data_IF_061758946284
#
_entry.id   IF_061758946284
#
_cell.length_a   1.000
_cell.length_b   1.000
_cell.length_c   1.000
_cell.angle_alpha   90.00
_cell.angle_beta   90.00
_cell.angle_gamma   90.00
#
_symmetry.space_group_name_H-M   'P 1'
#
loop_
_entity.id
_entity.type
_entity.pdbx_description
1 polymer ?
#
# COMPACT_ATOMS: atom_id res chain seq x y z
N UNK A 1 3.84 -1.14 7.61
CA UNK A 1 4.36 -2.53 6.96
C UNK A 1 5.20 -1.91 5.50
N UNK A 2 4.93 -1.67 4.32
CA UNK A 2 5.66 -1.16 3.19
C UNK A 2 4.50 0.03 2.71
N UNK A 3 4.37 1.07 1.91
CA UNK A 3 3.57 1.75 1.39
C UNK A 3 4.24 1.68 0.01
N UNK A 4 2.60 0.75 -0.91
CA UNK A 4 2.88 0.33 -2.08
C UNK A 4 3.11 1.87 -3.21
N UNK A 5 2.99 2.85 -3.08
CA UNK A 5 3.30 4.10 -3.99
C UNK A 5 4.66 4.46 -3.51
N UNK A 6 5.50 5.17 -2.54
CA UNK A 6 6.68 5.11 -2.57
C UNK A 6 7.76 4.06 -1.66
N UNK A 7 7.69 2.89 -1.96
CA UNK A 7 8.54 2.15 -0.75
C UNK A 7 8.98 1.74 0.28
N UNK A 8 9.24 2.99 0.90
CA UNK A 8 9.24 3.10 2.22
C UNK A 8 8.43 2.45 3.28
N UNK A 9 9.27 2.57 4.26
CA UNK A 9 8.51 1.80 5.54
C UNK A 9 7.64 2.43 6.37
N UNK A 10 6.68 2.60 6.78
CA UNK A 10 5.84 3.90 7.56
C UNK A 10 4.70 3.18 8.00
N UNK A 11 3.69 3.42 8.84
CA UNK A 11 2.62 3.30 8.93
C UNK A 11 1.43 3.48 7.95
N UNK A 12 0.62 2.69 7.05
CA UNK A 12 -0.21 2.96 5.85
C UNK A 12 -1.15 2.53 6.56
N UNK A 13 -2.34 2.46 5.66
CA UNK A 13 -3.73 2.79 5.55
C UNK A 13 -4.34 2.10 4.20
N UNK A 14 -5.13 1.42 4.45
CA UNK A 14 -5.65 0.99 2.60
C UNK A 14 -6.54 2.14 2.22
N UNK A 15 -6.62 2.87 1.30
CA UNK A 15 -7.03 3.39 1.21
C UNK A 15 -7.80 3.58 -0.56
N UNK A 16 -8.71 3.77 -1.13
CA UNK A 16 -8.60 3.80 -2.64
C UNK A 16 -9.66 5.53 -2.83
N UNK A 17 -9.05 5.94 -4.27
CA UNK A 17 -8.94 7.55 -4.73
C UNK A 17 -9.55 7.25 -6.05
N UNK A 18 -10.65 7.77 -6.12
CA UNK A 18 -11.30 8.08 -7.54
C UNK A 18 -11.15 9.21 -8.31
N UNK A 19 -10.34 9.35 -9.51
CA UNK A 19 -10.02 10.34 -10.52
C UNK A 19 -11.02 10.48 -11.62
N UNK A 20 -11.49 11.29 -11.98
CA UNK A 20 -12.64 11.29 -13.40
C UNK A 20 -12.13 12.70 -14.00
N UNK A 21 -12.00 12.36 -15.15
CA UNK A 21 -12.00 13.65 -16.18
C UNK A 21 -13.12 13.13 -17.45
N UNK A 22 -13.95 14.43 -17.68
CA UNK A 22 -14.75 14.70 -18.20
C UNK A 22 -14.22 15.28 -19.34
N UNK A 23 -14.81 14.56 -20.49
CA UNK A 23 -14.10 15.57 -22.09
C UNK A 23 -16.35 15.29 -22.66
N UNK A 24 -15.92 16.54 -23.32
CA UNK A 24 -17.26 16.48 -24.11
C UNK A 24 -18.33 15.33 -23.90
N UNK A 25 -17.82 14.37 -24.46
CA UNK A 25 -18.82 13.18 -24.95
C UNK A 25 -17.85 11.92 -24.10
N UNK A 26 -16.84 11.75 -23.92
CA UNK A 26 -16.18 10.74 -22.89
C UNK A 26 -15.77 11.14 -21.60
N UNK A 27 -15.11 9.88 -21.25
CA UNK A 27 -14.89 9.93 -19.45
C UNK A 27 -14.34 9.37 -19.51
N UNK A 28 -12.84 9.49 -18.84
CA UNK A 28 -11.91 8.55 -18.27
C UNK A 28 -11.65 8.68 -16.87
N UNK A 29 -11.82 7.63 -16.20
CA UNK A 29 -11.40 7.26 -14.69
C UNK A 29 -10.24 6.76 -14.76
N UNK A 30 -9.89 6.76 -13.14
CA UNK A 30 -8.29 6.02 -13.02
C UNK A 30 -8.70 6.01 -11.30
N UNK A 31 -8.45 5.02 -10.46
CA UNK A 31 -8.12 4.46 -9.47
C UNK A 31 -7.14 4.02 -9.27
N UNK A 32 -7.26 4.70 -7.31
CA UNK A 32 -5.73 4.57 -6.89
C UNK A 32 -5.99 3.85 -5.61
N UNK A 33 -5.63 2.52 -5.47
CA UNK A 33 -5.91 1.30 -4.29
C UNK A 33 -4.90 1.22 -4.10
N UNK A 34 -4.89 0.80 -2.93
CA UNK A 34 -3.75 0.41 -1.81
C UNK A 34 -3.88 0.78 -0.68
N UNK A 35 -2.22 0.28 0.21
CA UNK A 35 -1.75 0.35 1.61
C UNK A 35 -0.99 1.84 0.97
N UNK A 36 -1.33 2.74 1.25
CA UNK A 36 -0.36 4.22 1.04
C UNK A 36 0.17 5.03 2.58
N UNK A 37 0.94 5.37 2.30
CA UNK A 37 1.46 6.39 3.66
C UNK A 37 0.91 7.49 4.01
N UNK A 38 0.77 8.32 5.09
CA UNK A 38 0.23 9.81 5.49
C UNK A 38 0.92 10.53 4.22
N UNK A 39 2.08 10.82 3.67
CA UNK A 39 2.59 11.59 2.89
C UNK A 39 1.58 11.41 1.00
N UNK A 40 2.35 9.78 0.90
CA UNK A 40 1.50 9.34 -0.37
C UNK A 40 -0.29 9.76 -0.47
N UNK A 41 -1.01 9.60 0.38
CA UNK A 41 -2.54 10.04 1.08
C UNK A 41 -2.46 11.26 0.13
N UNK A 42 -1.79 12.10 1.28
CA UNK A 42 -2.17 13.29 1.22
C UNK A 42 -1.92 13.74 -0.70
N UNK A 43 -0.56 13.55 -0.90
CA UNK A 43 -0.34 13.65 -2.62
C UNK A 43 -1.27 13.34 -3.54
N UNK A 44 -1.50 11.84 -3.01
CA UNK A 44 -2.75 11.09 -4.14
C UNK A 44 -4.27 12.09 -4.11
N UNK A 45 -4.78 12.35 -2.77
CA UNK A 45 -5.39 12.94 -2.54
C UNK A 45 -5.66 14.35 -3.50
N UNK A 46 -4.72 15.20 -3.14
CA UNK A 46 -5.12 16.72 -3.83
C UNK A 46 -4.77 16.47 -5.62
N UNK A 47 -3.10 15.54 -5.82
CA UNK A 47 -3.92 15.14 -7.05
C UNK A 47 -5.20 14.82 -7.95
N UNK A 48 -5.70 14.10 -7.17
CA UNK A 48 -7.19 13.69 -7.88
C UNK A 48 -8.14 14.20 -7.26
N UNK A 49 -8.23 15.07 -6.44
CA UNK A 49 -9.45 15.88 -6.16
C UNK A 49 -9.20 17.30 -6.98
N UNK A 50 -8.08 17.59 -7.18
CA UNK A 50 -7.51 18.81 -7.95
C UNK A 50 -8.02 18.71 -9.77
N UNK A 51 -7.65 17.38 -9.80
CA UNK A 51 -8.19 17.06 -11.66
C UNK A 51 -9.85 16.58 -11.60
N UNK A 52 -10.17 15.90 -10.34
CA UNK A 52 -12.13 15.94 -10.45
C UNK A 52 -12.46 17.56 -10.69
N UNK A 53 -11.91 18.44 -9.57
CA UNK A 53 -12.39 19.84 -9.59
C UNK A 53 -12.15 20.90 -10.79
N UNK A 54 -11.03 20.36 -11.53
CA UNK A 54 -10.51 21.39 -12.88
C UNK A 54 -11.25 20.43 -14.01
N UNK A 55 -11.09 18.86 -14.35
CA UNK A 55 -11.55 18.65 -15.69
C UNK A 55 -12.53 17.49 -15.61
N UNK A 56 -13.17 17.73 -14.22
CA UNK A 56 -14.07 16.50 -13.80
C UNK A 56 -15.37 17.47 -14.36
N UNK A 57 -15.37 18.58 -14.63
CA UNK A 57 -17.05 18.98 -14.96
C UNK A 57 -16.85 19.13 -16.48
N UNK A 58 -16.23 19.21 -17.40
CA UNK A 58 -16.50 19.06 -19.09
C UNK A 58 -17.47 17.99 -19.22
N UNK A 59 -18.12 17.86 -19.27
CA UNK A 59 -19.22 16.52 -19.82
C UNK A 59 -20.44 16.51 -18.83
N UNK A 60 -21.77 16.23 -19.25
CA UNK A 60 -22.69 16.32 -18.48
C UNK A 60 -23.47 15.52 -17.63
N UNK A 61 -23.06 14.12 -17.50
CA UNK A 61 -22.64 12.81 -16.56
C UNK A 61 -22.02 13.59 -16.03
N UNK A 62 -21.20 14.23 -16.22
CA UNK A 62 -19.79 14.58 -15.24
C UNK A 62 -20.03 15.32 -14.94
N UNK A 63 -20.81 16.35 -13.90
CA UNK A 63 -21.61 17.25 -13.56
C UNK A 63 -22.22 16.81 -12.02
N UNK A 64 -23.02 15.64 -12.21
CA UNK A 64 -23.03 14.94 -11.19
C UNK A 64 -22.17 13.44 -10.47
N UNK A 65 -21.69 13.03 -11.62
CA UNK A 65 -20.42 12.18 -11.01
C UNK A 65 -18.97 12.29 -10.06
N UNK A 66 -18.55 13.84 -10.79
CA UNK A 66 -17.73 14.34 -10.41
C UNK A 66 -17.66 14.67 -8.59
N UNK A 67 -18.73 15.25 -8.02
CA UNK A 67 -19.26 15.95 -6.39
C UNK A 67 -19.14 14.42 -6.00
N UNK A 68 -19.56 13.45 -6.18
CA UNK A 68 -20.12 12.36 -5.69
C UNK A 68 -18.92 11.19 -5.22
N UNK A 69 -17.27 12.03 -6.53
CA UNK A 69 -16.20 11.10 -6.00
C UNK A 69 -15.63 11.90 -5.34
N UNK A 70 -15.42 13.33 -5.31
CA UNK A 70 -14.87 14.34 -4.73
C UNK A 70 -15.39 14.28 -3.14
N UNK A 71 -16.29 14.00 -2.93
CA UNK A 71 -17.12 13.47 -1.81
C UNK A 71 -16.50 12.22 -0.69
N UNK A 72 -16.45 11.75 -1.70
CA UNK A 72 -15.89 10.30 -1.26
C UNK A 72 -14.11 10.07 -1.12
N UNK A 73 -13.30 10.84 -1.79
CA UNK A 73 -12.57 10.95 -2.16
C UNK A 73 -12.03 11.98 -0.67
N UNK A 74 -12.87 13.31 0.23
CA UNK A 74 -12.66 13.77 1.12
C UNK A 74 -12.88 13.08 2.56
N UNK A 75 -14.00 12.29 2.47
CA UNK A 75 -14.47 11.47 3.53
C UNK A 75 -13.40 10.44 3.37
N UNK A 76 -12.37 9.72 2.52
CA UNK A 76 -11.32 9.13 2.99
C UNK A 76 -10.12 9.54 3.28
N UNK A 77 -10.04 10.34 2.75
CA UNK A 77 -8.89 11.57 3.40
C UNK A 77 -8.94 11.95 4.52
N UNK A 78 -10.16 12.89 4.93
CA UNK A 78 -10.72 12.71 6.76
C UNK A 78 -10.15 11.18 7.46
N UNK A 79 -10.46 10.44 7.12
CA UNK A 79 -10.59 8.97 8.06
C UNK A 79 -9.00 8.81 7.98
N UNK A 80 -8.01 9.32 7.21
CA UNK A 80 -6.28 9.07 7.46
C UNK A 80 -5.96 10.84 8.04
N UNK A 81 -6.74 11.24 8.59
CA UNK A 81 -5.75 12.64 9.13
C UNK A 81 -5.29 12.33 10.00
N UNK A 82 -5.78 11.44 10.90
CA UNK A 82 -5.30 10.72 12.55
C UNK A 82 -3.77 9.82 12.66
N UNK A 83 -3.33 9.34 11.01
CA UNK A 83 -2.45 8.75 10.84
C UNK A 83 -1.31 9.02 11.41
N UNK A 84 -0.43 8.14 11.89
CA UNK A 84 1.24 9.02 12.45
C UNK A 84 1.98 9.48 10.73
N UNK A 85 2.67 9.95 11.03
CA UNK A 85 3.64 11.07 10.18
C UNK A 85 5.07 9.77 9.78
N UNK A 86 5.01 10.16 8.49
CA UNK A 86 6.10 9.03 7.88
C UNK A 86 7.68 9.57 8.87
N UNK A 87 8.38 8.82 9.40
CA UNK A 87 9.27 9.36 10.07
C UNK A 87 10.43 9.51 9.30
N UNK A 88 11.26 10.52 10.21
CA UNK A 88 12.54 11.32 9.22
C UNK A 88 13.16 10.62 8.57
N UNK A 89 13.94 9.93 7.98
CA UNK A 89 14.55 9.30 7.41
C UNK A 89 14.32 7.69 7.08
N UNK A 90 12.91 7.60 7.32
CA UNK A 90 12.58 6.54 6.45
C UNK A 90 12.29 5.79 5.04
N UNK A 91 13.59 5.10 4.90
CA UNK A 91 13.81 4.36 3.67
C UNK A 91 12.87 3.23 3.64
N UNK A 92 13.71 2.79 2.24
CA UNK A 92 12.79 1.66 1.46
C UNK A 92 13.51 0.58 2.47
N UNK A 93 12.94 -0.62 3.28
CA UNK A 93 13.85 -1.79 3.58
C UNK A 93 14.33 -2.60 2.65
N UNK A 94 15.57 -3.00 2.73
CA UNK A 94 16.64 -3.73 2.27
C UNK A 94 17.07 -4.77 3.09
N UNK A 95 17.20 -5.93 2.00
CA UNK A 95 17.10 -7.42 2.29
C UNK A 95 18.83 -7.76 2.01
N UNK A 96 19.52 -7.27 3.26
CA UNK A 96 20.95 -8.03 3.51
C UNK A 96 21.40 -9.41 4.00
N UNK A 97 21.98 -9.59 3.50
CA UNK A 97 22.69 -11.04 3.54
C UNK A 97 22.23 -11.45 5.48
N UNK A 98 22.60 -10.41 6.27
CA UNK A 98 22.62 -10.20 7.66
C UNK A 98 21.29 -10.70 7.96
N UNK A 99 20.67 -10.23 7.26
CA UNK A 99 18.91 -9.94 7.33
C UNK A 99 18.53 -11.47 7.29
N UNK A 100 18.57 -11.74 6.16
CA UNK A 100 18.32 -13.34 5.65
C UNK A 100 19.00 -14.29 6.94
N UNK A 101 19.83 -14.49 7.58
CA UNK A 101 20.24 -15.28 8.71
C UNK A 101 19.65 -15.03 9.71
N UNK A 102 19.54 -13.72 10.00
CA UNK A 102 18.46 -13.45 11.38
C UNK A 102 17.20 -14.08 11.21
N UNK A 103 16.91 -14.45 9.76
CA UNK A 103 15.38 -14.78 9.41
C UNK A 103 14.81 -16.21 9.79
N UNK A 104 16.24 -16.87 8.59
CA UNK A 104 15.97 -17.57 8.62
C UNK A 104 15.74 -19.16 8.77
N UNK A 105 15.86 -18.68 10.88
CA UNK A 105 15.55 -19.69 11.59
C UNK A 105 14.15 -19.78 11.99
N UNK A 106 13.65 -18.43 11.64
CA UNK A 106 12.03 -18.41 12.17
C UNK A 106 11.27 -18.43 10.91
N UNK A 107 11.58 -18.65 9.79
CA UNK A 107 10.80 -19.45 8.64
C UNK A 107 10.01 -20.16 8.29
N UNK A 108 10.15 -21.32 9.16
CA UNK A 108 9.35 -21.95 9.10
C UNK A 108 8.19 -21.56 10.48
N UNK A 109 7.65 -20.97 11.75
CA UNK A 109 7.68 -20.58 12.37
C UNK A 109 6.46 -19.52 11.59
N UNK A 110 6.94 -18.58 10.97
CA UNK A 110 6.17 -17.85 9.96
C UNK A 110 5.22 -18.24 9.02
N UNK A 111 5.32 -19.74 8.32
CA UNK A 111 4.47 -20.01 7.53
C UNK A 111 3.53 -20.83 8.03
N UNK A 112 3.79 -21.64 9.25
CA UNK A 112 3.29 -22.52 10.29
C UNK A 112 1.69 -21.67 10.83
N UNK A 113 2.08 -20.73 10.82
CA UNK A 113 1.46 -19.40 11.60
C UNK A 113 0.20 -18.87 10.20
N UNK A 114 0.84 -18.05 9.09
CA UNK A 114 0.07 -18.21 8.20
C UNK A 114 -0.79 -19.31 7.33
N UNK A 115 -0.15 -20.14 7.49
CA UNK A 115 -1.48 -21.46 7.03
C UNK A 115 -1.82 -21.88 7.94
N UNK A 116 -1.88 -21.43 9.12
CA UNK A 116 -3.13 -21.60 10.64
C UNK A 116 -4.05 -20.48 10.31
N UNK A 117 -3.92 -19.32 9.27
CA UNK A 117 -5.14 -18.28 8.63
C UNK A 117 -4.74 -16.94 9.87
N UNK A 118 -3.45 -16.88 10.58
CA UNK A 118 -3.27 -15.50 11.23
C UNK A 118 -3.02 -14.80 10.04
N UNK A 119 -3.53 -13.46 10.85
CA UNK A 119 -3.14 -12.00 9.67
C UNK A 119 -1.95 -12.07 9.36
N UNK A 120 -1.79 -11.68 8.25
CA UNK A 120 0.14 -11.32 7.46
C UNK A 120 0.78 -10.23 8.46
N UNK A 121 0.01 -9.14 8.60
CA UNK A 121 0.45 -7.90 9.63
C UNK A 121 0.85 -8.73 11.06
N UNK A 122 0.17 -9.23 11.60
CA UNK A 122 0.10 -9.74 12.89
C UNK A 122 1.43 -10.64 13.45
N UNK A 123 1.60 -11.58 12.14
CA UNK A 123 2.66 -12.80 11.84
C UNK A 123 3.70 -11.57 11.89
N UNK A 124 3.79 -11.17 10.85
CA UNK A 124 5.51 -10.18 10.32
C UNK A 124 5.50 -9.25 11.71
N UNK A 125 4.61 -8.71 12.45
CA UNK A 125 5.18 -8.44 13.91
C UNK A 125 5.63 -8.76 14.83
N UNK A 126 5.75 -10.11 14.93
CA UNK A 126 6.12 -11.02 15.87
C UNK A 126 7.42 -11.26 15.71
N UNK A 127 7.12 -12.00 14.22
CA UNK A 127 8.66 -12.78 13.32
C UNK A 127 9.40 -11.51 14.03
N UNK A 128 9.09 -9.94 13.18
CA UNK A 128 10.04 -8.94 13.47
C UNK A 128 10.60 -8.46 14.65
N UNK A 129 10.08 -8.59 15.74
CA UNK A 129 10.58 -8.36 17.21
C UNK A 129 11.12 -9.49 17.43
N UNK A 130 10.83 -10.91 17.44
CA UNK A 130 11.77 -12.38 17.49
C UNK A 130 13.20 -11.64 17.30
N UNK A 131 13.02 -11.79 15.75
CA UNK A 131 14.10 -12.01 15.04
C UNK A 131 15.29 -10.35 14.72
N UNK A 132 14.33 -9.22 15.67
CA UNK A 132 15.19 -7.72 15.57
C UNK A 132 15.41 -7.29 14.49
N UNK A 133 14.51 -7.70 13.41
CA UNK A 133 14.42 -6.91 11.67
C UNK A 133 13.22 -5.76 11.94
N UNK A 134 13.14 -5.18 11.15
CA UNK A 134 11.81 -4.38 10.52
C UNK A 134 10.70 -5.90 9.72
N UNK A 135 9.84 -5.18 10.08
CA UNK A 135 8.65 -5.85 9.26
C UNK A 135 8.12 -5.07 7.70
N UNK A 136 9.06 -4.85 7.19
CA UNK A 136 9.35 -4.06 6.26
C UNK A 136 10.10 -5.57 5.51
N UNK A 137 11.41 -5.84 6.13
CA UNK A 137 12.01 -7.05 5.72
C UNK A 137 11.59 -8.04 5.88
N UNK A 138 10.92 -8.67 7.32
CA UNK A 138 9.97 -9.51 6.78
C UNK A 138 9.10 -9.99 5.14
N UNK A 139 8.18 -8.97 4.94
CA UNK A 139 7.63 -8.88 3.81
C UNK A 139 8.43 -9.09 2.43
N UNK A 140 9.90 -8.18 2.39
CA UNK A 140 10.51 -8.89 1.50
C UNK A 140 10.92 -10.09 1.36
N UNK A 141 11.60 -10.63 2.52
CA UNK A 141 11.93 -11.94 2.61
C UNK A 141 10.74 -13.36 2.11
N UNK A 142 9.52 -12.65 3.06
CA UNK A 142 8.33 -13.55 2.27
C UNK A 142 7.88 -13.65 0.80
N UNK A 143 7.77 -12.89 0.40
CA UNK A 143 8.01 -12.54 -0.97
C UNK A 143 9.39 -13.11 -1.73
N UNK A 144 10.22 -12.78 -1.80
CA UNK A 144 11.47 -13.48 -2.37
C UNK A 144 11.39 -14.94 -2.22
N UNK A 145 10.85 -16.05 -0.78
CA UNK A 145 10.46 -16.88 -0.81
C UNK A 145 9.75 -17.58 -1.53
N UNK A 146 8.28 -16.91 -1.85
CA UNK A 146 6.81 -17.13 -2.99
C UNK A 146 8.15 -17.32 -4.11
N UNK A 147 8.30 -15.88 -4.08
CA UNK A 147 8.87 -16.05 -6.15
C UNK A 147 10.02 -17.31 -6.11
N UNK A 148 10.81 -17.62 -5.17
CA UNK A 148 11.85 -18.73 -5.50
C UNK A 148 10.73 -20.32 -6.13
N UNK A 149 9.65 -20.42 -4.71
CA UNK A 149 9.09 -21.39 -4.49
C UNK A 149 8.39 -21.49 -6.15
N UNK A 150 7.63 -20.74 -6.78
CA UNK A 150 7.15 -20.70 -7.87
C UNK A 150 8.28 -21.10 -9.59
N UNK A 151 9.52 -20.22 -9.11
CA UNK A 151 9.84 -20.72 -9.89
C UNK A 151 10.65 -22.50 -10.15
N UNK A 152 11.04 -23.21 -9.04
CA UNK A 152 10.64 -24.05 -8.80
C UNK A 152 9.83 -25.38 -9.15
N UNK A 153 8.54 -24.92 -9.36
CA UNK A 153 6.94 -25.34 -9.80
C UNK A 153 7.17 -25.30 -11.26
N UNK A 154 7.53 -24.13 -11.37
CA UNK A 154 8.24 -24.09 -13.38
C UNK A 154 8.64 -24.63 -14.22
N UNK A 155 9.32 -25.36 -12.87
CA UNK A 155 10.93 -26.19 -13.93
C UNK A 155 10.65 -27.94 -13.54
N UNK A 156 9.62 -28.25 -13.43
CA UNK A 156 8.99 -29.43 -12.93
C UNK A 156 8.40 -29.85 -14.35
#
# INVERSE_FOLDING_TARGET
MICQACGVEAPTKKVTFYQNIGALVMRFSKTADGRMCKRCIHSTFWKFTLTNLTLGWWGAISMIVTPVYTINNVVRYLMCLGMECVPAGAAEPQLTDDVVARLQPVTQQLFDRLNGGEDFERVADSVALNAGVTKGQVALYAHALLMASQDDAAST
#
